data_IF_294990224317
#
_entry.id   IF_294990224317
#
_cell.length_a   1.000
_cell.length_b   1.000
_cell.length_c   1.000
_cell.angle_alpha   90.00
_cell.angle_beta   90.00
_cell.angle_gamma   90.00
#
_symmetry.space_group_name_H-M   'P 1'
#
loop_
_entity.id
_entity.type
_entity.pdbx_description
1 polymer ?
#
# COMPACT_ATOMS: atom_id res chain seq x y z
N UNK A 1 17.41 4.32 28.73
CA UNK A 1 16.28 5.29 27.94
C UNK A 1 16.22 5.73 26.73
N UNK A 2 16.93 4.97 25.79
CA UNK A 2 16.80 4.95 24.14
C UNK A 2 15.72 4.34 24.26
N UNK A 3 15.47 2.87 24.56
CA UNK A 3 14.15 2.68 23.50
C UNK A 3 12.53 3.51 24.35
N UNK A 4 12.74 4.02 25.31
CA UNK A 4 11.67 5.11 25.78
C UNK A 4 12.00 6.26 24.73
N UNK A 5 12.66 6.70 24.33
CA UNK A 5 12.74 7.75 23.11
C UNK A 5 12.23 7.41 21.84
N UNK A 6 12.81 6.23 21.32
CA UNK A 6 12.10 5.20 20.18
C UNK A 6 10.52 5.29 20.22
N UNK A 7 10.28 4.39 21.35
CA UNK A 7 8.71 4.44 21.36
C UNK A 7 7.93 5.80 20.95
N UNK A 8 8.59 6.87 21.80
CA UNK A 8 7.92 8.25 21.83
C UNK A 8 7.84 8.86 20.53
N UNK A 9 8.53 8.34 19.41
CA UNK A 9 8.89 9.02 18.30
C UNK A 9 7.95 7.78 17.05
N UNK A 10 8.20 6.58 17.76
CA UNK A 10 6.95 5.41 16.76
C UNK A 10 5.68 5.67 16.93
N UNK A 11 5.28 5.03 18.43
CA UNK A 11 3.54 5.83 18.29
C UNK A 11 2.70 6.48 17.21
N UNK A 12 3.65 8.09 17.41
CA UNK A 12 2.95 8.85 16.56
C UNK A 12 2.85 8.64 15.11
N UNK A 13 4.35 8.02 14.93
CA UNK A 13 4.22 7.53 12.90
C UNK A 13 3.64 6.85 13.03
N UNK A 14 3.43 5.64 13.75
CA UNK A 14 2.85 4.42 13.43
C UNK A 14 1.10 5.33 13.30
N UNK A 15 0.69 6.00 14.15
CA UNK A 15 -0.51 6.82 14.02
C UNK A 15 -0.86 7.36 12.69
N UNK A 16 -0.01 8.38 12.52
CA UNK A 16 0.04 9.09 11.18
C UNK A 16 -0.33 8.16 9.93
N UNK A 17 0.81 7.02 10.15
CA UNK A 17 1.06 5.68 9.07
C UNK A 17 -0.82 5.50 8.87
N UNK A 18 -1.61 4.63 10.10
CA UNK A 18 -3.05 4.49 10.41
C UNK A 18 -3.78 5.16 9.49
N UNK A 19 -3.35 6.11 9.73
CA UNK A 19 -4.26 8.00 9.06
C UNK A 19 -4.08 7.69 7.85
N UNK A 20 -2.84 7.46 7.42
CA UNK A 20 -2.92 7.48 6.11
C UNK A 20 -3.36 6.52 5.27
N UNK A 21 -3.25 5.39 5.45
CA UNK A 21 -3.90 4.05 5.36
C UNK A 21 -5.65 3.95 5.33
N UNK A 22 -6.23 4.54 6.05
CA UNK A 22 -7.33 4.78 6.45
C UNK A 22 -8.06 5.64 5.33
N UNK A 23 -7.46 6.72 5.09
CA UNK A 23 -7.49 7.98 4.22
C UNK A 23 -7.88 7.42 2.70
N UNK A 24 -6.50 6.52 2.19
CA UNK A 24 -6.30 6.27 1.20
C UNK A 24 -7.71 4.84 0.75
N UNK A 25 -7.66 3.98 1.27
CA UNK A 25 -9.12 2.64 1.78
C UNK A 25 -10.33 3.92 1.47
N UNK A 26 -10.29 5.26 1.93
CA UNK A 26 -11.50 5.86 1.84
C UNK A 26 -12.05 6.85 0.12
N UNK A 27 -10.58 7.00 -0.10
CA UNK A 27 -10.37 7.24 -1.90
C UNK A 27 -11.39 6.91 -3.04
N UNK A 28 -12.09 6.67 -3.58
CA UNK A 28 -12.65 5.70 -4.55
C UNK A 28 -12.79 6.57 -6.52
N UNK A 29 -12.21 5.40 -6.71
CA UNK A 29 -11.59 5.16 -8.27
C UNK A 29 -10.43 4.73 -9.06
N UNK A 30 -9.49 5.53 -9.89
CA UNK A 30 -8.46 5.10 -10.68
C UNK A 30 -7.06 5.81 -10.06
N UNK A 31 -7.33 6.70 -9.09
CA UNK A 31 -6.66 7.54 -8.09
C UNK A 31 -5.83 6.62 -7.12
N UNK A 32 -7.15 5.65 -6.48
CA UNK A 32 -7.02 5.06 -5.21
C UNK A 32 -5.89 4.12 -5.66
N UNK A 33 -5.57 2.83 -7.16
CA UNK A 33 -4.96 2.35 -8.01
C UNK A 33 -3.80 2.42 -7.78
N UNK A 34 -3.34 3.78 -8.04
CA UNK A 34 -2.19 4.32 -8.49
C UNK A 34 -1.15 4.77 -6.73
N UNK A 35 -1.93 5.64 -6.10
CA UNK A 35 -1.26 5.88 -4.68
C UNK A 35 -2.08 4.64 -3.76
N UNK A 36 -2.68 3.53 -3.60
CA UNK A 36 -2.35 2.18 -3.26
C UNK A 36 -1.25 1.17 -3.73
N UNK A 37 -0.89 1.05 -4.50
CA UNK A 37 0.21 0.49 -4.62
C UNK A 37 1.58 1.01 -4.81
N UNK A 38 1.78 2.55 -5.09
CA UNK A 38 3.24 3.24 -4.44
C UNK A 38 3.12 3.39 -2.76
N UNK A 39 1.89 3.12 -2.28
CA UNK A 39 2.22 3.35 -0.27
C UNK A 39 2.23 2.22 -0.29
N UNK A 40 1.84 1.00 -1.35
CA UNK A 40 1.90 0.06 -0.54
C UNK A 40 3.67 -0.63 -0.88
N UNK A 41 4.08 -0.43 -1.35
CA UNK A 41 5.63 -0.35 -1.45
C UNK A 41 6.19 0.54 -0.69
N UNK A 42 5.99 1.61 -0.56
CA UNK A 42 6.66 2.54 0.72
C UNK A 42 6.13 1.73 2.51
N UNK A 43 5.44 1.21 2.74
CA UNK A 43 4.89 0.78 3.26
C UNK A 43 5.69 -0.69 3.93
N UNK A 44 6.01 -1.70 2.74
CA UNK A 44 6.98 -2.62 3.31
C UNK A 44 8.48 -2.48 2.84
N UNK A 45 8.59 -1.42 2.49
CA UNK A 45 10.36 -1.06 2.40
C UNK A 45 10.69 -0.47 4.20
N UNK A 46 9.29 0.96 4.02
CA UNK A 46 9.64 0.98 5.81
C UNK A 46 9.62 -0.44 6.91
N UNK A 47 8.34 -0.99 6.51
CA UNK A 47 8.50 -2.52 7.17
C UNK A 47 10.17 -3.10 7.68
N UNK A 48 10.52 -3.50 6.20
CA UNK A 48 12.00 -4.29 5.81
C UNK A 48 13.00 -3.40 6.76
N UNK A 49 13.07 -1.60 6.56
CA UNK A 49 13.63 -1.17 7.59
C UNK A 49 13.86 -1.23 8.92
N UNK A 50 12.59 -1.41 9.72
CA UNK A 50 12.15 -1.62 10.87
C UNK A 50 12.82 -2.99 11.21
N UNK A 51 13.30 -3.83 10.65
CA UNK A 51 13.34 -5.52 10.30
C UNK A 51 14.85 -5.32 11.29
N UNK A 52 16.18 -4.33 10.05
CA UNK A 52 17.18 -4.41 10.35
C UNK A 52 17.55 -3.91 11.86
N UNK A 53 16.56 -3.07 12.26
CA UNK A 53 17.24 -2.27 13.90
C UNK A 53 17.23 -3.43 15.11
N UNK A 54 17.12 -4.69 14.72
CA UNK A 54 16.85 -5.80 15.60
C UNK A 54 16.52 -5.26 17.14
N UNK A 55 15.73 -4.70 17.27
CA UNK A 55 14.74 -4.46 18.55
C UNK A 55 13.90 -5.03 18.49
N UNK A 56 13.16 -5.92 19.42
CA UNK A 56 12.24 -6.47 19.27
C UNK A 56 11.15 -5.96 19.58
N UNK A 57 10.24 -4.66 19.99
CA UNK A 57 9.52 -3.97 19.61
C UNK A 57 9.12 -3.28 18.31
N UNK A 58 10.10 -2.83 17.64
CA UNK A 58 10.30 -2.33 16.28
C UNK A 58 10.44 -3.06 15.02
N UNK A 59 10.35 -4.73 15.53
CA UNK A 59 10.54 -6.06 14.44
C UNK A 59 8.80 -6.42 14.52
N UNK A 60 8.17 -5.97 15.66
CA UNK A 60 6.49 -6.20 15.88
C UNK A 60 6.06 -5.05 15.13
N UNK A 61 6.24 -3.66 15.23
CA UNK A 61 5.52 -2.62 14.19
C UNK A 61 6.27 -3.00 12.91
N UNK A 62 7.41 -2.98 12.35
CA UNK A 62 7.91 -3.13 11.15
C UNK A 62 6.63 -4.35 10.66
N UNK A 63 6.56 -5.54 10.84
CA UNK A 63 5.82 -6.81 10.62
C UNK A 63 4.46 -6.39 10.41
N UNK A 64 3.78 -5.54 11.38
CA UNK A 64 2.35 -4.98 10.72
C UNK A 64 2.66 -4.44 9.86
N UNK A 65 3.19 -3.20 9.75
CA UNK A 65 3.35 -2.11 8.49
C UNK A 65 3.81 -3.16 7.34
N UNK A 66 4.56 -4.14 6.95
CA UNK A 66 4.80 -5.13 6.52
C UNK A 66 3.67 -5.45 5.51
N UNK A 67 2.79 -6.35 6.48
CA UNK A 67 1.53 -7.17 6.34
C UNK A 67 0.30 -6.07 5.48
N UNK A 68 0.44 -4.44 6.14
CA UNK A 68 -0.64 -4.15 5.57
C UNK A 68 -0.04 -3.28 4.33
N UNK A 69 1.78 -3.24 4.24
CA UNK A 69 1.48 -3.02 2.72
C UNK A 69 1.21 -3.86 2.10
N UNK A 70 1.54 -5.43 2.48
CA UNK A 70 1.34 -6.19 1.40
C UNK A 70 -0.11 -6.37 1.09
N UNK A 71 -1.40 -6.36 2.08
CA UNK A 71 -2.05 -6.16 1.96
C UNK A 71 -3.11 -5.04 1.08
N UNK A 72 -2.31 -3.79 1.01
CA UNK A 72 -2.78 -2.81 -0.01
C UNK A 72 -2.38 -3.29 -1.74
N UNK A 73 -0.99 -3.58 -1.32
CA UNK A 73 -0.19 -3.87 -2.62
C UNK A 73 -0.79 -4.86 -3.72
N UNK A 74 -1.80 -5.85 -2.51
CA UNK A 74 -2.35 -7.35 -2.98
C UNK A 74 -4.15 -6.12 -3.85
N UNK A 75 -4.65 -5.80 -2.89
CA UNK A 75 -5.74 -4.91 -3.29
C UNK A 75 -5.69 -3.86 -4.53
N UNK A 76 -4.24 -3.35 -4.68
CA UNK A 76 -4.13 -2.95 -5.74
C UNK A 76 -3.97 -3.90 -7.22
N UNK A 77 -3.07 -4.76 -7.29
CA UNK A 77 -2.74 -5.45 -8.16
C UNK A 77 -3.99 -6.15 -8.76
N UNK A 78 -5.04 -6.81 -7.81
CA UNK A 78 -6.15 -7.61 -8.03
C UNK A 78 -7.48 -6.75 -8.85
N UNK A 79 -7.27 -5.54 -8.63
CA UNK A 79 -8.06 -4.40 -9.71
C UNK A 79 -7.83 -4.34 -11.07
N UNK A 80 -5.95 -4.53 -10.59
CA UNK A 80 -5.40 -4.02 -11.88
C UNK A 80 -5.73 -4.79 -13.01
N UNK A 81 -5.31 -6.24 -12.84
CA UNK A 81 -6.04 -7.21 -13.44
C UNK A 81 -7.09 -7.52 -14.33
N UNK A 82 -8.13 -6.62 -13.47
CA UNK A 82 -9.59 -6.65 -13.68
C UNK A 82 -9.93 -5.68 -14.81
N UNK A 83 -9.11 -4.26 -14.70
CA UNK A 83 -9.10 -2.96 -15.34
C UNK A 83 -8.68 -3.39 -16.62
N UNK A 84 -7.48 -3.82 -16.65
CA UNK A 84 -6.72 -3.88 -17.92
C UNK A 84 -7.84 -5.13 -19.08
N UNK A 85 -8.61 -5.83 -18.21
CA UNK A 85 -8.87 -6.95 -18.99
C UNK A 85 -10.51 -6.34 -19.55
N UNK A 86 -10.98 -5.33 -18.99
CA UNK A 86 -12.33 -4.78 -19.65
C UNK A 86 -11.84 -3.55 -20.66
N UNK A 87 -10.78 -2.70 -20.27
CA UNK A 87 -10.36 -2.21 -21.51
C UNK A 87 -10.01 -3.33 -22.78
N UNK A 88 -9.42 -4.13 -22.63
CA UNK A 88 -8.96 -5.26 -23.72
C UNK A 88 -10.45 -5.71 -24.57
N UNK A 89 -11.24 -6.14 -23.98
CA UNK A 89 -12.64 -6.28 -24.33
C UNK A 89 -13.73 -5.26 -25.26
N UNK A 90 -13.11 -4.04 -24.75
CA UNK A 90 -13.86 -2.92 -25.70
C UNK A 90 -13.27 -2.59 -26.72
N UNK A 91 -11.63 -2.94 -26.60
CA UNK A 91 -11.51 -2.12 -28.08
C UNK A 91 -11.66 -3.82 -29.27
N UNK A 92 -11.67 -4.92 -28.46
CA UNK A 92 -12.16 -6.29 -29.69
C UNK A 92 -13.29 -6.08 -29.77
N UNK A 93 -14.43 -5.08 -29.47
CA UNK A 93 -15.97 -4.68 -30.26
C UNK A 93 -16.04 -3.78 -30.79
N UNK A 94 -14.90 -2.76 -31.04
CA UNK A 94 -15.24 -2.13 -32.17
C UNK A 94 -14.97 -2.67 -33.41
N UNK A 95 -16.60 -2.58 -34.13
CA UNK A 95 -16.72 -2.94 -35.49
C UNK A 95 -15.13 -2.59 -36.30
N UNK A 96 -14.83 -3.42 -37.70
CA UNK A 96 -14.00 -2.09 -38.63
C UNK A 96 -14.74 -1.15 -39.01
N UNK A 97 -14.19 -0.40 -38.61
CA UNK A 97 -14.58 1.20 -39.60
C UNK A 97 -14.88 0.71 -41.09
N UNK A 98 -16.34 0.81 -41.86
CA UNK A 98 -15.93 0.86 -43.76
C UNK A 98 -15.12 1.86 -43.85
N UNK A 99 -13.67 1.94 -44.68
CA UNK A 99 -13.14 2.66 -45.45
C UNK A 99 -13.67 2.70 -46.26
#
# INVERSE_FOLDING_TARGET
MNVYVQFFFAIPFVVVMFQFYFWIVSLKGVERQVHCRALGVTYTTIGTVCFIFRTLPLAIVGLILFMLGLRLLAHGLDRIDKSVFIDRLDDDQKPPSPS
#
